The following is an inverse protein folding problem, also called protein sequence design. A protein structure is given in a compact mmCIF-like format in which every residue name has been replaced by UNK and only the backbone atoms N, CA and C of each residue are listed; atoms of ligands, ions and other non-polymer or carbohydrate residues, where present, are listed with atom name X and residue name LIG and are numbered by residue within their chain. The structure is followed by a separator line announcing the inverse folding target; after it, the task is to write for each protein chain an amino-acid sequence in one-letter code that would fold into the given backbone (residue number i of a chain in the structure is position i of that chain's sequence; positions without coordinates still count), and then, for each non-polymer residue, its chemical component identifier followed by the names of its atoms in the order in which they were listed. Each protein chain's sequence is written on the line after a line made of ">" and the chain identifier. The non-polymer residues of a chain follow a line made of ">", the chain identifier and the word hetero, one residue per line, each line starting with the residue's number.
data_IF_124549076941
#
_entry.id   IF_124549076941
#
_cell.length_a   1.000
_cell.length_b   1.000
_cell.length_c   1.000
_cell.angle_alpha   90.00
_cell.angle_beta   90.00
_cell.angle_gamma   90.00
#
_symmetry.space_group_name_H-M   'P 1'
#
loop_
_entity.id
_entity.type
_entity.pdbx_description
1 polymer ?
#
# COMPACT_ATOMS: atom_id res chain seq x y z
N UNK A 1 2.23 -11.66 -24.86
CA UNK A 1 3.23 -10.62 -24.66
C UNK A 1 3.36 -10.01 -23.55
N UNK A 2 4.21 -9.62 -23.19
CA UNK A 2 4.67 -8.43 -22.20
C UNK A 2 4.81 -7.51 -22.06
N UNK A 3 4.24 -6.39 -21.24
CA UNK A 3 4.33 -5.16 -21.44
C UNK A 3 4.37 -4.58 -20.14
N UNK A 4 5.09 -3.52 -20.08
CA UNK A 4 5.78 -3.22 -18.63
C UNK A 4 4.45 -2.23 -18.24
N UNK A 5 4.51 -2.19 -16.96
CA UNK A 5 3.13 -1.53 -16.79
C UNK A 5 3.33 0.18 -16.49
N UNK A 6 2.28 0.82 -16.96
CA UNK A 6 2.20 2.10 -16.91
C UNK A 6 1.53 2.91 -15.43
N UNK A 7 1.75 3.03 -14.45
CA UNK A 7 0.99 3.43 -13.29
C UNK A 7 0.98 4.95 -13.42
N UNK A 8 1.78 5.57 -13.97
CA UNK A 8 1.48 7.11 -13.65
C UNK A 8 -0.05 7.38 -15.05
N UNK A 9 -0.36 6.44 -15.68
CA UNK A 9 -1.53 6.50 -16.43
C UNK A 9 -2.40 6.03 -15.70
N UNK A 10 -2.30 4.74 -14.91
CA UNK A 10 -3.44 4.13 -13.89
C UNK A 10 -3.85 5.23 -12.92
N UNK A 11 -2.58 5.56 -12.51
CA UNK A 11 -3.23 7.22 -11.42
C UNK A 11 -3.95 8.08 -11.78
N UNK A 12 -3.54 8.78 -13.08
CA UNK A 12 -4.17 9.26 -13.85
C UNK A 12 -5.84 8.85 -14.29
N UNK A 13 -6.28 7.59 -14.76
CA UNK A 13 -7.49 7.19 -15.14
C UNK A 13 -8.11 6.98 -13.62
N UNK A 14 -7.31 6.44 -12.39
CA UNK A 14 -8.05 6.57 -11.14
C UNK A 14 -8.42 8.30 -10.55
N UNK A 15 -7.66 9.08 -11.18
CA UNK A 15 -8.33 10.36 -10.79
C UNK A 15 -9.68 10.57 -11.58
N UNK A 16 -9.40 10.30 -13.06
CA UNK A 16 -11.00 10.78 -13.75
C UNK A 16 -11.73 9.70 -13.05
N UNK A 17 -11.55 8.55 -13.02
CA UNK A 17 -12.83 8.07 -12.49
C UNK A 17 -13.96 8.44 -10.94
N UNK A 18 -12.84 9.35 -10.54
CA UNK A 18 -13.07 10.06 -9.29
C UNK A 18 -13.92 11.11 -9.46
N UNK A 19 -13.21 11.51 -10.49
CA UNK A 19 -13.89 12.67 -10.89
C UNK A 19 -15.70 12.30 -11.64
N UNK A 20 -15.42 11.69 -11.75
CA UNK A 20 -16.92 10.88 -12.59
C UNK A 20 -17.80 10.53 -10.91
N UNK A 21 -17.30 9.90 -10.19
CA UNK A 21 -18.13 9.58 -8.38
C UNK A 21 -18.69 10.45 -7.91
N UNK A 22 -18.06 11.88 -7.96
CA UNK A 22 -17.84 12.91 -7.12
C UNK A 22 -19.09 13.38 -8.09
N UNK A 23 -19.78 13.30 -9.26
CA UNK A 23 -20.80 13.76 -9.73
C UNK A 23 -22.28 13.39 -8.93
N UNK A 24 -21.56 12.09 -8.28
CA UNK A 24 -22.99 11.53 -7.70
C UNK A 24 -23.55 11.81 -6.16
N UNK A 25 -21.97 12.09 -5.52
CA UNK A 25 -21.72 12.13 -3.54
C UNK A 25 -20.44 12.59 -3.32
N UNK A 26 -20.04 13.68 -2.95
CA UNK A 26 -19.67 13.79 -1.87
C UNK A 26 -18.35 12.77 -1.23
N UNK A 27 -19.44 11.46 -0.28
CA UNK A 27 -18.63 11.06 0.09
C UNK A 27 -18.22 9.77 -0.72
N UNK A 28 -17.04 9.57 -1.43
CA UNK A 28 -16.53 8.82 -2.04
C UNK A 28 -14.78 8.39 -1.06
N UNK A 29 -14.93 7.19 -0.63
CA UNK A 29 -13.43 6.75 -0.01
C UNK A 29 -12.78 5.80 -1.28
N UNK A 30 -12.08 6.23 -1.57
CA UNK A 30 -10.88 5.10 -2.62
C UNK A 30 -10.30 4.29 -1.42
N UNK A 31 -10.44 3.30 -2.35
CA UNK A 31 -9.77 1.81 -2.35
C UNK A 31 -8.99 1.02 -3.10
N UNK A 32 -7.61 1.56 -3.36
CA UNK A 32 -6.69 1.32 -4.00
C UNK A 32 -6.89 2.30 -5.46
N UNK A 33 -5.99 1.78 -6.27
CA UNK A 33 -6.25 3.10 -7.85
C UNK A 33 -7.31 2.39 -8.31
N UNK A 34 -8.05 1.65 -8.60
CA UNK A 34 -9.17 1.24 -9.27
C UNK A 34 -10.42 1.20 -8.66
N UNK A 35 -10.24 1.11 -7.20
CA UNK A 35 -11.83 0.68 -6.09
C UNK A 35 -11.94 2.07 -5.57
N UNK A 36 -13.64 2.42 -5.73
CA UNK A 36 -14.11 3.14 -4.16
C UNK A 36 -15.26 3.15 -3.79
N UNK A 37 -15.82 3.33 -2.08
CA UNK A 37 -16.50 3.07 -1.94
C UNK A 37 -17.57 4.37 -1.74
N UNK A 38 -18.69 4.74 -2.33
CA UNK A 38 -19.89 5.55 -2.52
C UNK A 38 -20.84 5.72 -1.54
N UNK A 39 -20.90 6.72 -0.86
CA UNK A 39 -22.05 6.66 -0.03
C UNK A 39 -23.35 7.66 -0.91
N UNK A 40 -24.31 7.12 -1.38
CA UNK A 40 -25.37 8.23 -2.30
C UNK A 40 -26.63 8.03 -1.68
N UNK A 41 -26.51 8.02 -0.01
CA UNK A 41 -27.82 7.24 0.58
C UNK A 41 -28.35 9.28 0.43
N UNK A 42 -27.93 10.10 0.44
CA UNK A 42 -28.25 11.66 0.29
C UNK A 42 -28.68 11.55 -1.03
N UNK A 43 -28.13 11.36 -2.02
CA UNK A 43 -28.20 11.37 -3.47
C UNK A 43 -29.25 10.59 -4.19
N UNK A 44 -29.74 9.93 -3.27
CA UNK A 44 -31.21 9.38 -3.72
C UNK A 44 -32.67 9.89 -4.54
N UNK A 45 -32.90 10.96 -3.87
CA UNK A 45 -33.75 12.30 -4.84
C UNK A 45 -33.32 12.62 -5.77
N UNK A 46 -32.17 12.62 -6.64
CA UNK A 46 -31.24 12.97 -7.38
C UNK A 46 -31.47 12.05 -8.51
N UNK A 47 -31.10 11.09 -8.11
CA UNK A 47 -30.12 10.51 -8.95
C UNK A 47 -31.07 8.89 -9.03
N UNK A 48 -31.92 8.56 -8.40
CA UNK A 48 -32.79 7.72 -8.02
C UNK A 48 -32.09 6.31 -7.14
N UNK A 49 -32.95 5.05 -7.42
CA UNK A 49 -32.08 4.27 -6.43
C UNK A 49 -30.89 3.66 -6.71
N UNK A 50 -30.09 3.52 -5.88
CA UNK A 50 -28.90 2.34 -5.90
C UNK A 50 -28.50 1.78 -6.93
N UNK A 51 -29.38 0.85 -7.47
CA UNK A 51 -29.19 0.40 -8.60
C UNK A 51 -29.01 1.33 -9.57
N UNK A 52 -30.24 2.30 -9.92
CA UNK A 52 -29.96 3.29 -11.14
C UNK A 52 -29.00 4.41 -10.90
N UNK A 53 -28.29 4.67 -9.56
CA UNK A 53 -26.89 5.00 -10.37
C UNK A 53 -25.81 4.46 -10.21
N UNK A 54 -25.77 2.81 -9.80
CA UNK A 54 -24.68 2.03 -10.33
C UNK A 54 -24.42 2.31 -11.64
N UNK A 55 -25.98 2.15 -12.23
CA UNK A 55 -26.21 2.28 -13.29
C UNK A 55 -25.91 3.54 -14.09
N UNK A 56 -25.80 4.48 -13.93
CA UNK A 56 -25.66 5.56 -14.08
C UNK A 56 -23.82 5.46 -14.69
N UNK A 57 -23.51 5.27 -13.30
CA UNK A 57 -22.04 5.32 -13.15
C UNK A 57 -21.22 4.40 -14.16
N UNK A 58 -21.76 3.12 -14.13
CA UNK A 58 -20.86 2.27 -15.40
C UNK A 58 -20.93 2.58 -16.54
N UNK A 59 -22.16 3.21 -16.74
CA UNK A 59 -22.59 4.09 -18.35
C UNK A 59 -21.68 5.15 -18.75
N UNK A 60 -21.70 5.91 -17.27
CA UNK A 60 -20.96 7.12 -17.60
C UNK A 60 -19.65 6.46 -18.02
N UNK A 61 -18.51 5.97 -17.00
CA UNK A 61 -17.75 5.43 -17.38
C UNK A 61 -16.58 4.44 -18.84
N UNK A 62 -17.91 3.81 -19.54
CA UNK A 62 -18.45 3.22 -20.18
C UNK A 62 -17.63 4.07 -21.59
N UNK A 63 -18.72 5.32 -21.58
CA UNK A 63 -19.18 6.48 -22.59
C UNK A 63 -17.77 7.66 -22.59
N UNK A 64 -17.28 7.89 -21.44
CA UNK A 64 -16.41 8.88 -21.22
C UNK A 64 -14.57 7.94 -21.32
N UNK A 65 -14.64 6.73 -20.80
CA UNK A 65 -13.50 6.53 -20.90
C UNK A 65 -13.09 5.02 -21.66
N UNK A 66 -13.99 4.70 -22.33
CA UNK A 66 -14.16 2.87 -23.01
C UNK A 66 -13.55 1.88 -21.94
N UNK A 67 -13.50 1.80 -20.46
CA UNK A 67 -13.32 0.82 -19.67
C UNK A 67 -14.82 0.48 -19.39
N UNK A 68 -14.96 -0.70 -18.74
CA UNK A 68 -15.83 -1.42 -17.98
C UNK A 68 -15.61 -1.32 -16.09
N UNK A 69 -16.59 -1.12 -15.40
CA UNK A 69 -16.38 -1.06 -14.04
C UNK A 69 -17.70 -2.52 -13.66
N UNK A 70 -17.20 -2.90 -12.29
CA UNK A 70 -18.27 -4.06 -11.86
C UNK A 70 -18.62 -3.23 -10.12
N UNK A 71 -20.22 -3.12 -10.28
CA UNK A 71 -20.50 -2.43 -9.03
C UNK A 71 -21.49 -3.32 -8.13
N UNK A 72 -21.18 -2.72 -6.86
CA UNK A 72 -21.99 -3.72 -5.82
C UNK A 72 -22.65 -2.77 -5.24
N UNK A 73 -24.22 -3.20 -4.69
CA UNK A 73 -25.17 -2.02 -4.62
C UNK A 73 -25.38 -2.74 -3.23
N UNK A 74 -24.90 -2.04 -2.45
CA UNK A 74 -25.52 -2.95 -1.02
C UNK A 74 -25.77 -1.46 0.54
N UNK A 75 -25.74 -1.59 1.99
CA UNK A 75 -26.00 -1.48 3.00
C UNK A 75 -24.79 -0.70 3.90
N UNK A 76 -24.01 -1.40 3.45
CA UNK A 76 -22.72 -1.69 4.01
C UNK A 76 -21.25 -1.93 2.81
N UNK A 77 -20.23 -1.20 3.49
CA UNK A 77 -19.11 -1.42 2.69
C UNK A 77 -18.77 -2.78 2.36
N UNK A 78 -18.89 -3.88 3.06
CA UNK A 78 -18.27 -5.09 2.92
C UNK A 78 -19.28 -5.85 1.73
N UNK A 79 -20.43 -5.70 2.14
CA UNK A 79 -21.25 -6.18 1.48
C UNK A 79 -21.42 -5.70 -0.06
N UNK A 80 -21.14 -4.38 -0.41
CA UNK A 80 -20.94 -3.93 -1.82
C UNK A 80 -19.52 -3.99 -2.11
N UNK A 81 -18.59 -4.27 -1.76
CA UNK A 81 -17.38 -4.38 -1.97
C UNK A 81 -17.15 -5.96 -2.60
N UNK A 82 -18.03 -7.08 -2.01
CA UNK A 82 -18.27 -8.37 -2.38
C UNK A 82 -19.09 -8.44 -3.64
N UNK A 83 -20.04 -7.44 -3.89
CA UNK A 83 -21.46 -7.36 -4.49
C UNK A 83 -20.17 -6.73 -5.75
N UNK A 84 -19.60 -6.59 -5.62
CA UNK A 84 -18.51 -5.95 -6.94
C UNK A 84 -17.86 -7.19 -7.43
N UNK A 85 -17.30 -8.08 -6.91
CA UNK A 85 -16.46 -9.21 -7.20
C UNK A 85 -17.15 -9.87 -7.38
N UNK A 86 -18.75 -10.06 -7.54
CA UNK A 86 -19.53 -11.80 -7.27
C UNK A 86 -19.90 -11.92 -8.93
N UNK A 87 -19.94 -11.08 -9.80
CA UNK A 87 -20.14 -11.10 -10.81
C UNK A 87 -19.47 -10.64 -12.47
N UNK A 88 -17.96 -10.29 -11.45
CA UNK A 88 -16.76 -9.80 -12.56
C UNK A 88 -16.91 -10.72 -14.15
N UNK A 89 -16.56 -9.95 -15.13
CA UNK A 89 -16.85 -8.55 -15.31
C UNK A 89 -17.71 -7.55 -15.84
N UNK A 90 -17.93 -6.09 -15.58
CA UNK A 90 -18.86 -5.27 -16.07
C UNK A 90 -20.62 -5.81 -15.42
N UNK A 91 -20.18 -5.96 -14.53
CA UNK A 91 -21.78 -6.33 -13.94
C UNK A 91 -22.18 -5.39 -12.72
N UNK A 92 -23.47 -5.24 -12.46
CA UNK A 92 -24.15 -4.85 -11.31
C UNK A 92 -24.55 -6.02 -10.34
N UNK A 93 -24.30 -6.09 -9.08
CA UNK A 93 -24.92 -6.93 -8.11
C UNK A 93 -25.44 -6.20 -6.80
N UNK A 94 -26.69 -6.76 -6.72
CA UNK A 94 -27.62 -6.03 -5.63
C UNK A 94 -27.54 -6.90 -4.32
N UNK A 95 -26.96 -6.46 -3.09
CA UNK A 95 -27.05 -7.46 -2.39
C UNK A 95 -27.79 -6.60 -0.78
N UNK A 96 -28.93 -7.13 -0.75
CA UNK A 96 -30.29 -6.42 0.04
C UNK A 96 -30.18 -7.05 1.37
N UNK A 97 -30.94 -6.33 1.96
CA UNK A 97 -31.55 -7.49 3.39
C UNK A 97 -32.95 -8.04 3.22
N UNK A 98 -32.97 -8.64 2.29
CA UNK A 98 -33.65 -9.57 1.76
C UNK A 98 -33.52 -10.70 0.88
N UNK A 99 -31.85 -10.68 0.51
CA UNK A 99 -31.74 -11.21 -0.30
C UNK A 99 -29.89 -11.65 0.16
N UNK A 100 -29.79 -10.99 0.96
CA UNK A 100 -28.00 -11.19 1.64
C UNK A 100 -27.91 -12.55 1.72
N UNK A 101 -28.30 -12.95 2.42
CA UNK A 101 -28.13 -14.28 3.12
C UNK A 101 -27.95 -15.72 1.89
N UNK A 102 -29.17 -15.93 1.22
CA UNK A 102 -28.87 -16.46 -0.18
C UNK A 102 -27.75 -16.19 -0.86
N UNK A 103 -27.42 -14.99 -1.25
CA UNK A 103 -26.14 -15.06 -2.11
C UNK A 103 -24.95 -14.94 -1.25
N UNK A 104 -24.70 -14.25 0.17
CA UNK A 104 -23.35 -14.48 0.81
C UNK A 104 -22.53 -15.68 1.27
N UNK A 105 -23.76 -16.52 2.15
CA UNK A 105 -23.54 -17.27 2.86
C UNK A 105 -23.55 -18.84 1.93
N UNK A 106 -23.51 -18.73 1.00
CA UNK A 106 -22.67 -19.81 0.13
C UNK A 106 -21.01 -19.06 -0.08
N UNK A 107 -21.23 -18.41 -0.09
CA UNK A 107 -19.89 -17.85 -1.15
C UNK A 107 -18.56 -18.38 0.23
N UNK A 108 -17.48 -18.95 -0.57
CA UNK A 108 -16.00 -18.20 0.04
C UNK A 108 -15.92 -17.75 1.05
N UNK A 109 -15.25 -18.82 2.59
CA UNK A 109 -14.97 -17.24 3.38
C UNK A 109 -13.66 -16.43 3.07
N UNK A 110 -13.08 -16.71 1.83
CA UNK A 110 -12.04 -16.14 1.19
C UNK A 110 -12.08 -15.05 0.58
N UNK A 111 -13.44 -15.52 0.22
CA UNK A 111 -14.24 -13.99 -0.66
C UNK A 111 -14.42 -13.16 0.15
N UNK A 112 -14.77 -12.76 1.81
CA UNK A 112 -15.34 -12.07 2.99
C UNK A 112 -14.20 -10.95 3.00
N UNK A 113 -13.94 -9.58 2.67
CA UNK A 113 -12.92 -8.66 3.05
C UNK A 113 -12.40 -9.16 4.15
N UNK A 114 -10.99 -8.59 3.78
CA UNK A 114 -10.07 -9.01 5.07
C UNK A 114 -9.58 -10.71 5.53
N UNK A 115 -10.52 -11.87 4.71
CA UNK A 115 -9.99 -12.74 4.80
C UNK A 115 -9.37 -13.38 3.17
N UNK A 116 -7.58 -12.92 4.09
CA UNK A 116 -6.72 -13.37 2.57
C UNK A 116 -6.59 -15.22 2.60
N UNK A 117 -5.63 -16.01 2.00
CA UNK A 117 -5.27 -17.13 1.86
C UNK A 117 -5.07 -17.35 3.24
N UNK A 118 -4.20 -16.87 3.88
CA UNK A 118 -3.52 -17.36 5.14
C UNK A 118 -4.66 -17.52 6.71
N UNK A 119 -5.72 -16.34 6.51
CA UNK A 119 -6.93 -16.53 7.46
C UNK A 119 -7.75 -17.64 6.80
N UNK A 120 -7.94 -17.79 5.27
CA UNK A 120 -8.74 -18.77 5.04
C UNK A 120 -8.29 -19.93 5.33
N UNK A 121 -7.26 -20.51 5.28
CA UNK A 121 -6.64 -21.81 5.75
C UNK A 121 -6.35 -21.66 7.35
N UNK A 122 -6.44 -20.73 7.95
CA UNK A 122 -6.80 -21.20 9.59
C UNK A 122 -8.10 -21.17 9.28
N UNK A 123 -9.16 -20.61 9.04
CA UNK A 123 -10.47 -21.27 9.24
C UNK A 123 -10.64 -22.51 8.26
N UNK A 124 -10.30 -22.98 7.52
CA UNK A 124 -10.49 -24.39 7.32
C UNK A 124 -10.36 -25.30 8.17
N UNK A 125 -8.91 -25.34 8.73
CA UNK A 125 -8.70 -26.13 9.95
C UNK A 125 -9.64 -25.96 10.78
N UNK A 126 -10.65 -25.42 11.47
CA UNK A 126 -11.69 -25.52 11.84
C UNK A 126 -13.51 -25.39 11.18
N UNK A 127 -13.16 -25.85 10.54
CA UNK A 127 -14.27 -26.82 9.30
C UNK A 127 -15.51 -24.63 9.24
N UNK A 128 -14.44 -24.32 9.17
CA UNK A 128 -15.08 -22.72 8.71
C UNK A 128 -15.01 -22.66 7.19
N UNK A 129 -15.55 -22.58 6.03
CA UNK A 129 -15.53 -22.98 4.85
C UNK A 129 -16.59 -21.64 4.22
N UNK A 130 -17.46 -21.41 4.56
CA UNK A 130 -18.30 -20.40 3.75
C UNK A 130 -18.33 -19.17 4.75
N UNK A 131 -18.95 -18.21 3.91
CA UNK A 131 -19.34 -17.04 4.88
C UNK A 131 -20.64 -17.13 5.67
N UNK A 132 -21.21 -18.19 5.51
CA UNK A 132 -22.20 -18.73 6.66
C UNK A 132 -21.35 -19.52 7.46
N UNK A 133 -20.94 -20.39 7.78
CA UNK A 133 -20.08 -21.10 8.09
C UNK A 133 -19.59 -20.02 9.33
N UNK A 134 -18.63 -19.17 8.72
CA UNK A 134 -17.93 -17.89 9.54
C UNK A 134 -19.17 -17.21 10.44
N UNK A 135 -20.33 -16.64 9.66
CA UNK A 135 -21.60 -16.00 10.35
C UNK A 135 -22.18 -16.76 11.47
N UNK A 136 -22.02 -17.99 11.61
CA UNK A 136 -22.66 -19.08 12.62
C UNK A 136 -21.78 -19.23 13.53
N UNK A 137 -20.87 -19.13 13.37
CA UNK A 137 -19.66 -19.45 14.37
C UNK A 137 -19.52 -18.57 15.56
N UNK A 138 -18.86 -19.31 16.55
CA UNK A 138 -19.02 -18.73 18.31
C UNK A 138 -17.73 -17.14 18.30
N UNK A 139 -18.38 -16.22 17.93
CA UNK A 139 -17.09 -15.14 17.97
C UNK A 139 -16.12 -14.57 19.26
N UNK A 140 -16.56 -15.70 20.46
CA UNK A 140 -15.39 -15.71 21.25
C UNK A 140 -14.07 -16.92 20.92
N UNK A 141 -14.70 -17.69 20.04
CA UNK A 141 -14.11 -19.33 19.34
C UNK A 141 -12.97 -17.90 18.28
N UNK A 142 -13.55 -17.46 17.53
CA UNK A 142 -12.97 -16.65 16.87
C UNK A 142 -11.98 -15.44 16.98
N UNK A 143 -12.23 -15.25 18.27
CA UNK A 143 -11.21 -14.42 19.04
C UNK A 143 -10.00 -14.96 19.60
N UNK A 144 -10.00 -16.13 20.37
CA UNK A 144 -9.12 -17.22 20.34
C UNK A 144 -8.08 -17.51 19.12
N UNK A 145 -8.63 -17.70 18.26
CA UNK A 145 -7.77 -18.57 17.22
C UNK A 145 -7.14 -17.25 15.91
N UNK A 146 -8.18 -16.13 15.95
CA UNK A 146 -7.69 -15.55 15.37
C UNK A 146 -7.17 -14.03 16.02
N UNK A 147 -7.63 -13.56 17.02
CA UNK A 147 -7.16 -12.15 17.76
C UNK A 147 -8.51 -11.47 18.07
N UNK A 148 -7.97 -10.24 17.65
CA UNK A 148 -9.11 -8.93 17.16
C UNK A 148 -9.66 -8.79 16.22
N UNK A 149 -9.43 -9.84 15.04
CA UNK A 149 -9.94 -9.65 13.63
C UNK A 149 -11.05 -10.75 13.60
N UNK A 150 -11.00 -11.69 14.39
CA UNK A 150 -12.12 -12.75 14.22
C UNK A 150 -13.49 -12.39 14.88
N UNK A 151 -13.89 -11.61 15.65
CA UNK A 151 -14.90 -10.76 15.77
C UNK A 151 -15.79 -10.17 14.91
N UNK A 152 -14.24 -9.16 14.43
CA UNK A 152 -14.50 -8.55 13.29
C UNK A 152 -15.24 -8.86 12.01
N UNK A 153 -14.33 -9.99 12.01
CA UNK A 153 -14.99 -10.71 10.33
C UNK A 153 -16.25 -11.59 10.73
N UNK A 154 -16.25 -12.12 12.12
CA UNK A 154 -17.43 -12.33 12.48
C UNK A 154 -19.18 -11.24 11.69
N UNK A 155 -18.43 -10.22 12.54
CA UNK A 155 -19.74 -8.86 12.46
C UNK A 155 -19.55 -8.57 10.65
N UNK A 156 -18.84 -8.85 9.91
CA UNK A 156 -19.21 -8.66 8.62
C UNK A 156 -19.46 -9.78 7.72
N UNK A 157 -19.34 -10.95 8.29
CA UNK A 157 -20.16 -12.23 7.63
C UNK A 157 -21.75 -11.86 7.80
N UNK A 158 -22.18 -11.35 8.95
CA UNK A 158 -23.38 -10.89 9.67
C UNK A 158 -24.29 -9.53 9.02
N UNK A 159 -23.00 -9.00 8.23
CA UNK A 159 -24.15 -7.44 7.06
C UNK A 159 -23.57 -6.40 8.64
N UNK A 160 -23.07 -6.62 9.67
CA UNK A 160 -23.03 -5.66 10.94
C UNK A 160 -21.83 -4.83 10.78
N UNK A 161 -21.17 -4.30 9.29
CA UNK A 161 -20.33 -3.41 9.33
C UNK A 161 -21.35 -2.30 9.55
N UNK A 162 -20.73 -1.26 10.20
CA UNK A 162 -21.17 0.34 10.86
C UNK A 162 -20.11 1.47 9.60
N UNK A 163 -19.62 1.29 9.38
CA UNK A 163 -18.12 1.85 8.86
C UNK A 163 -19.05 3.18 7.99
N UNK A 164 -18.83 3.97 8.05
CA UNK A 164 -19.28 5.33 7.56
C UNK A 164 -18.41 5.49 6.12
N UNK A 165 -18.85 5.86 4.78
CA UNK A 165 -18.01 6.32 4.05
C UNK A 165 -16.87 7.79 4.09
N UNK A 166 -16.27 7.62 3.82
CA UNK A 166 -15.52 8.89 4.23
C UNK A 166 -15.46 9.90 3.15
N UNK A 167 -15.84 11.31 3.55
CA UNK A 167 -15.85 12.41 2.60
C UNK A 167 -14.10 11.93 1.63
N UNK A 168 -14.39 12.69 0.42
CA UNK A 168 -13.01 12.92 -0.66
C UNK A 168 -13.00 14.29 -0.43
N UNK A 169 -11.70 13.99 -0.07
CA UNK A 169 -10.65 15.88 0.66
C UNK A 169 -9.84 16.04 -0.39
N UNK A 170 -10.09 15.45 -1.73
CA UNK A 170 -8.64 15.55 -2.46
C UNK A 170 -7.68 14.81 -2.00
N UNK A 171 -6.63 15.18 -3.11
CA UNK A 171 -5.34 14.36 -3.05
C UNK A 171 -4.42 14.74 -1.46
N UNK A 172 -4.60 15.99 -1.00
CA UNK A 172 -3.94 16.60 0.09
C UNK A 172 -4.15 16.14 1.39
N UNK A 173 -5.62 15.71 1.34
CA UNK A 173 -6.44 14.82 2.74
C UNK A 173 -5.97 13.34 2.69
N UNK A 174 -4.54 12.52 2.30
CA UNK A 174 -4.48 11.49 1.84
C UNK A 174 -3.88 11.01 3.75
N UNK A 175 -5.04 9.92 3.64
CA UNK A 175 -3.90 9.16 5.34
C UNK A 175 -2.71 9.50 5.50
N UNK A 176 -2.60 10.16 6.63
CA UNK A 176 -1.00 9.94 7.29
C UNK A 176 0.23 9.16 6.75
N UNK A 177 1.38 9.47 6.26
CA UNK A 177 2.10 8.35 5.68
C UNK A 177 2.93 7.69 6.72
N UNK A 178 2.73 6.51 7.19
CA UNK A 178 3.14 5.92 7.89
C UNK A 178 4.63 5.25 7.94
N UNK A 179 5.32 5.15 6.45
CA UNK A 179 6.03 4.40 6.34
C UNK A 179 6.83 4.66 4.75
N UNK A 180 7.82 5.29 3.99
CA UNK A 180 8.44 5.49 2.84
C UNK A 180 9.06 4.01 2.68
N UNK A 181 9.31 3.32 1.71
CA UNK A 181 10.15 2.47 0.99
C UNK A 181 9.94 1.64 0.04
N UNK A 182 11.04 1.29 -0.12
CA UNK A 182 11.31 0.79 -1.91
C UNK A 182 11.83 -0.74 -1.75
N UNK A 183 11.67 -1.42 -2.79
CA UNK A 183 12.48 -2.82 -3.00
C UNK A 183 12.69 -3.34 -4.51
N UNK A 184 13.82 -3.72 -4.52
CA UNK A 184 14.26 -4.19 -5.82
C UNK A 184 13.92 -5.74 -5.95
N UNK A 185 14.25 -6.49 -7.08
CA UNK A 185 14.31 -7.57 -7.55
C UNK A 185 15.44 -8.02 -8.42
N UNK A 186 16.84 -7.73 -8.00
CA UNK A 186 17.44 -7.82 -8.79
C UNK A 186 17.72 -8.08 -9.83
N UNK A 187 18.15 -7.85 -10.90
CA UNK A 187 18.49 -8.85 -12.58
C UNK A 187 19.06 -9.72 -12.57
N UNK A 188 19.97 -9.69 -11.52
CA UNK A 188 20.78 -11.43 -10.97
C UNK A 188 20.81 -11.13 -9.55
N UNK A 189 20.82 -12.37 -9.06
CA UNK A 189 21.33 -12.53 -8.07
C UNK A 189 22.68 -12.12 -6.99
N UNK A 190 22.52 -11.51 -6.09
CA UNK A 190 23.72 -10.92 -5.33
C UNK A 190 24.27 -11.61 -4.63
N UNK A 191 25.29 -11.77 -4.73
CA UNK A 191 26.42 -12.97 -4.25
C UNK A 191 27.58 -12.63 -3.39
N UNK A 192 27.56 -11.06 -3.43
CA UNK A 192 28.82 -10.40 -1.66
C UNK A 192 27.50 -9.54 -1.39
N UNK A 193 28.43 -9.45 -0.27
CA UNK A 193 28.66 -7.97 0.88
C UNK A 193 28.00 -6.37 0.11
N UNK A 194 29.80 -6.57 -1.09
CA UNK A 194 29.53 -5.52 -2.04
C UNK A 194 28.17 -5.18 -3.27
N UNK A 195 27.70 -6.12 -3.20
CA UNK A 195 26.67 -6.23 -4.16
C UNK A 195 25.21 -6.10 -3.38
N UNK A 196 25.45 -6.50 -2.45
CA UNK A 196 24.11 -5.68 -1.69
C UNK A 196 24.15 -4.68 -1.14
N UNK A 197 25.58 -4.07 -0.57
CA UNK A 197 25.82 -2.56 -0.03
C UNK A 197 24.81 -1.75 -1.49
N UNK A 198 25.28 -2.14 -2.80
CA UNK A 198 25.12 -1.40 -3.66
C UNK A 198 23.24 -0.92 -4.24
N UNK A 199 22.86 -2.14 -4.06
CA UNK A 199 21.43 -2.07 -3.74
C UNK A 199 20.59 -1.45 -2.91
N UNK A 200 21.63 -1.71 -1.51
CA UNK A 200 20.96 -0.64 -0.12
C UNK A 200 21.35 0.42 -0.74
N UNK A 201 22.49 0.95 -0.82
CA UNK A 201 22.62 2.39 -1.05
C UNK A 201 21.44 3.11 -2.13
N UNK A 202 21.57 2.47 -3.18
CA UNK A 202 20.06 2.42 -4.17
C UNK A 202 19.17 2.98 -4.03
N UNK A 203 18.21 1.83 -3.22
CA UNK A 203 17.32 2.27 -2.51
C UNK A 203 17.40 3.11 -1.77
N UNK A 204 18.29 3.36 -0.60
CA UNK A 204 18.47 4.43 0.26
C UNK A 204 18.01 6.11 -0.59
N UNK A 205 18.99 5.70 -1.36
CA UNK A 205 18.68 7.24 -2.10
C UNK A 205 17.09 7.37 -2.87
N UNK A 206 16.76 6.68 -3.12
CA UNK A 206 15.27 6.57 -3.25
C UNK A 206 14.23 6.93 -2.37
N UNK A 207 14.60 6.26 -1.05
CA UNK A 207 13.39 6.54 0.07
C UNK A 207 13.72 7.36 0.53
N UNK A 208 14.99 8.43 0.78
CA UNK A 208 15.75 9.79 1.27
C UNK A 208 15.37 10.69 0.48
N UNK A 209 15.09 10.91 -0.98
CA UNK A 209 14.34 11.53 -1.48
C UNK A 209 13.02 11.62 -1.40
N UNK A 210 11.82 10.73 -1.50
CA UNK A 210 10.77 10.70 -0.98
C UNK A 210 10.80 11.17 0.55
N UNK A 211 11.61 11.08 1.33
CA UNK A 211 11.41 11.63 2.37
C UNK A 211 11.64 13.27 2.13
N UNK A 212 12.07 13.81 1.62
CA UNK A 212 12.18 14.79 1.39
C UNK A 212 11.14 15.75 0.61
N UNK A 213 10.77 14.99 -0.53
CA UNK A 213 9.73 15.65 -0.96
C UNK A 213 8.23 15.73 -0.42
N UNK A 214 8.40 14.51 1.02
CA UNK A 214 7.38 14.81 1.62
C UNK A 214 7.42 15.38 3.10
N UNK A 215 8.29 16.19 3.38
CA UNK A 215 8.92 16.58 4.68
C UNK A 215 8.82 15.94 5.96
N UNK A 216 9.81 14.77 6.05
CA UNK A 216 9.53 13.27 6.87
C UNK A 216 10.84 13.57 7.12
N UNK A 217 11.31 13.26 8.55
CA UNK A 217 12.03 12.40 8.89
C UNK A 217 12.00 11.14 9.07
N UNK A 218 12.95 10.15 9.15
CA UNK A 218 12.24 8.38 9.74
C UNK A 218 13.41 8.20 11.10
N UNK A 219 13.01 8.03 12.11
CA UNK A 219 13.92 7.49 13.66
C UNK A 219 13.77 5.95 13.51
N UNK A 220 13.75 4.85 12.29
CA UNK A 220 13.85 3.79 12.32
C UNK A 220 13.87 3.70 10.64
N UNK A 221 14.75 2.31 10.27
CA UNK A 221 15.10 1.85 9.25
C UNK A 221 14.70 0.42 9.55
N UNK A 222 13.86 -0.28 8.20
CA UNK A 222 13.79 -1.57 8.16
C UNK A 222 14.01 -2.11 6.85
N UNK A 223 14.67 -3.34 6.94
CA UNK A 223 15.29 -3.65 5.93
C UNK A 223 14.14 -5.38 5.44
N UNK A 224 13.87 -5.73 4.29
CA UNK A 224 13.63 -6.76 3.76
C UNK A 224 14.23 -8.01 2.92
N UNK A 225 14.84 -8.77 3.12
CA UNK A 225 15.25 -9.71 2.37
C UNK A 225 14.92 -10.70 1.57
N UNK A 226 14.89 -11.41 0.66
CA UNK A 226 14.26 -12.55 -0.15
C UNK A 226 15.43 -13.21 -0.91
N UNK A 227 15.84 -14.59 -0.60
CA UNK A 227 16.60 -15.29 -1.32
C UNK A 227 16.25 -16.23 -2.48
N UNK A 228 17.13 -16.98 -3.15
CA UNK A 228 17.11 -17.51 -4.19
C UNK A 228 15.75 -18.70 -3.97
N UNK A 229 15.63 -19.12 -2.71
CA UNK A 229 15.17 -20.22 -2.27
C UNK A 229 13.34 -19.71 -1.76
N UNK A 230 13.17 -18.09 -2.05
CA UNK A 230 12.34 -17.55 -2.03
C UNK A 230 11.84 -17.69 -0.05
N UNK A 231 13.13 -17.84 0.59
CA UNK A 231 12.58 -17.55 1.69
C UNK A 231 12.74 -16.04 2.17
N UNK A 232 11.90 -15.64 2.91
CA UNK A 232 12.39 -13.89 3.14
C UNK A 232 11.95 -13.65 4.65
N UNK A 233 12.49 -12.12 5.34
CA UNK A 233 12.61 -12.26 6.28
C UNK A 233 12.38 -10.04 6.67
N UNK A 234 11.95 -10.13 7.44
CA UNK A 234 12.63 -8.45 7.71
C UNK A 234 13.04 -8.41 9.32
N UNK A 235 13.57 -7.36 9.18
CA UNK A 235 14.47 -6.69 10.49
C UNK A 235 14.00 -4.89 10.50
N UNK A 236 14.19 -5.01 11.82
CA UNK A 236 14.30 -3.27 12.02
C UNK A 236 15.02 -2.91 13.06
N UNK A 237 15.50 -1.72 13.12
CA UNK A 237 16.11 -0.48 13.67
C UNK A 237 15.69 0.26 14.46
N UNK A 238 15.58 1.09 15.15
CA UNK A 238 15.38 2.82 15.78
C UNK A 238 16.93 3.23 15.44
N UNK A 239 17.07 4.46 14.70
CA UNK A 239 18.39 5.28 14.77
C UNK A 239 18.59 6.48 16.35
N UNK A 240 19.54 6.39 16.11
CA UNK A 240 19.83 7.15 17.55
C UNK A 240 19.37 8.60 17.09
N UNK A 241 19.14 8.78 16.04
CA UNK A 241 18.74 10.74 15.26
C UNK A 241 17.68 10.66 14.29
N UNK A 242 16.67 11.22 14.14
CA UNK A 242 15.97 11.23 13.18
C UNK A 242 16.96 11.71 11.56
N UNK A 243 16.27 11.17 11.18
CA UNK A 243 17.22 11.56 9.47
C UNK A 243 16.46 11.38 8.33
N UNK A 244 16.78 12.36 6.87
CA UNK A 244 16.54 12.22 5.55
C UNK A 244 17.54 11.85 4.97
N UNK A 245 18.92 11.40 5.57
CA UNK A 245 19.84 11.47 4.71
C UNK A 245 20.22 9.78 4.16
N UNK A 246 20.51 10.01 2.88
CA UNK A 246 20.74 8.15 2.34
C UNK A 246 21.81 7.85 2.47
N UNK A 247 22.88 8.11 3.17
CA UNK A 247 23.74 7.48 3.72
C UNK A 247 23.52 6.83 5.70
N UNK A 248 22.82 7.73 5.90
CA UNK A 248 22.52 6.91 7.53
C UNK A 248 21.35 5.94 7.21
N UNK A 249 20.38 6.27 6.35
CA UNK A 249 19.08 4.96 6.21
C UNK A 249 20.29 4.01 5.24
N UNK A 250 20.95 3.93 4.64
CA UNK A 250 21.59 2.51 3.83
C UNK A 250 22.48 1.95 4.95
N UNK A 251 23.48 2.71 5.80
CA UNK A 251 23.95 2.37 6.83
C UNK A 251 23.54 1.47 7.85
N UNK A 252 22.19 1.90 8.29
CA UNK A 252 21.36 1.27 9.20
C UNK A 252 21.02 0.12 8.69
N UNK A 253 20.38 -0.13 7.27
CA UNK A 253 20.41 -1.24 6.36
C UNK A 253 21.39 -2.39 7.04
N UNK A 254 22.25 -1.99 5.66
CA UNK A 254 23.84 -2.55 5.99
C UNK A 254 23.99 -3.42 7.14
N UNK A 255 23.91 -2.60 8.02
CA UNK A 255 24.15 -3.28 9.75
C UNK A 255 23.12 -4.22 9.97
N UNK A 256 22.08 -4.01 9.66
CA UNK A 256 20.73 -5.14 9.49
C UNK A 256 20.65 -5.96 8.90
N UNK A 257 21.55 -6.08 7.75
CA UNK A 257 21.70 -6.80 6.73
C UNK A 257 22.66 -7.94 7.51
N UNK A 258 23.92 -7.23 7.89
CA UNK A 258 24.90 -7.93 8.50
C UNK A 258 24.94 -8.50 9.54
N UNK A 259 23.85 -8.06 10.55
CA UNK A 259 23.89 -9.34 11.44
C UNK A 259 22.73 -9.77 11.56
N UNK A 260 21.94 -9.86 10.62
CA UNK A 260 20.70 -10.81 10.61
C UNK A 260 20.81 -11.72 9.15
N UNK A 261 21.81 -12.05 8.25
CA UNK A 261 21.67 -12.45 7.21
C UNK A 261 22.91 -13.52 7.00
N UNK A 262 22.56 -14.29 6.62
CA UNK A 262 24.03 -15.37 6.85
C UNK A 262 23.84 -16.18 5.03
N UNK A 263 24.74 -16.14 4.53
CA UNK A 263 25.17 -16.46 3.47
C UNK A 263 24.50 -18.00 2.92
N UNK A 264 23.60 -18.68 3.47
CA UNK A 264 22.87 -19.78 2.43
C UNK A 264 22.68 -20.13 1.65
N UNK A 265 21.82 -19.26 1.37
CA UNK A 265 21.38 -18.46 -0.09
C UNK A 265 21.93 -17.55 -0.97
N UNK A 266 21.73 -17.06 -1.97
CA UNK A 266 21.98 -16.01 -2.62
C UNK A 266 20.46 -14.76 -2.59
N UNK A 267 21.16 -13.80 -2.05
CA UNK A 267 20.03 -12.78 -2.07
C UNK A 267 19.01 -12.52 -3.53
N UNK A 268 17.97 -12.66 -3.92
CA UNK A 268 17.23 -12.26 -5.29
C UNK A 268 16.61 -11.01 -4.93
N UNK A 269 16.07 -10.44 -3.80
CA UNK A 269 15.49 -8.99 -3.64
C UNK A 269 15.75 -8.41 -2.25
N UNK A 270 15.85 -7.43 -2.15
CA UNK A 270 16.30 -6.55 -1.08
C UNK A 270 15.04 -5.15 -1.07
N UNK A 271 14.66 -4.96 -0.23
CA UNK A 271 14.33 -3.37 0.63
C UNK A 271 14.30 -2.76 1.35
N UNK A 272 14.23 -1.62 1.34
CA UNK A 272 14.64 -0.72 2.64
C UNK A 272 13.68 0.09 2.82
N UNK A 273 12.94 0.18 4.13
CA UNK A 273 11.79 1.49 4.20
C UNK A 273 12.10 2.25 5.71
N UNK A 274 12.00 3.23 5.38
CA UNK A 274 11.71 4.49 6.37
C UNK A 274 10.59 4.47 7.33
N UNK A 275 10.90 3.94 8.71
CA UNK A 275 9.89 3.86 9.21
C UNK A 275 9.64 4.70 10.74
N UNK A 276 8.50 4.80 11.93
CA UNK A 276 8.51 6.12 12.64
C UNK A 276 8.64 7.27 11.68
N UNK A 277 8.16 7.89 11.31
CA UNK A 277 8.43 9.16 10.45
C UNK A 277 7.83 9.89 10.95
N UNK A 278 8.71 11.23 11.06
CA UNK A 278 8.24 12.62 11.74
C UNK A 278 8.21 13.90 11.19
N UNK A 279 7.28 14.85 10.40
CA UNK A 279 7.53 15.87 9.99
C UNK A 279 8.87 16.40 10.46
N UNK A 280 9.18 16.95 9.54
CA UNK A 280 10.71 17.29 9.21
C UNK A 280 10.74 19.07 10.01
N UNK A 281 9.99 19.29 10.29
CA UNK A 281 9.54 20.59 11.49
C UNK A 281 9.57 20.71 12.79
N UNK A 282 9.52 19.11 13.21
CA UNK A 282 9.67 18.65 14.54
C UNK A 282 11.22 19.22 15.20
N UNK A 283 11.35 19.85 16.33
CA UNK A 283 12.53 19.90 16.92
C UNK A 283 13.19 18.73 17.27
N UNK A 284 14.77 18.38 16.55
CA UNK A 284 15.15 17.65 16.84
C UNK A 284 16.23 17.67 18.07
N UNK A 285 16.58 16.74 19.00
CA UNK A 285 17.39 16.88 20.23
C UNK A 285 19.01 16.58 19.32
N UNK A 286 19.68 17.86 19.88
CA UNK A 286 20.95 18.00 19.03
C UNK A 286 21.90 17.24 20.56
N UNK A 287 22.42 15.72 19.68
CA UNK A 287 23.33 15.17 20.19
C UNK A 287 24.79 15.70 20.50
N UNK A 288 25.59 15.75 21.43
CA UNK A 288 27.11 15.77 21.54
C UNK A 288 27.92 15.64 20.14
N UNK A 289 27.22 14.16 19.61
CA UNK A 289 28.16 13.71 18.55
C UNK A 289 27.74 13.88 17.03
N UNK A 290 26.66 14.86 17.09
CA UNK A 290 26.36 15.28 16.06
C UNK A 290 26.41 16.81 16.17
N UNK A 291 27.25 17.24 14.73
CA UNK A 291 27.10 18.74 14.44
C UNK A 291 25.55 19.19 13.52
N UNK A 292 25.13 20.03 14.03
CA UNK A 292 23.64 20.57 13.67
C UNK A 292 24.33 21.43 12.55
N UNK A 293 25.52 21.83 12.42
CA UNK A 293 25.70 22.85 10.97
C UNK A 293 25.95 22.01 9.73
N UNK A 294 26.79 20.40 10.16
CA UNK A 294 27.17 19.69 9.19
C UNK A 294 25.83 18.68 8.65
N UNK A 295 24.89 18.83 9.94
CA UNK A 295 23.61 17.67 8.97
C UNK A 295 23.20 19.17 8.04
N UNK A 296 22.98 20.08 8.61
CA UNK A 296 22.40 21.07 7.33
C UNK A 296 22.86 21.45 5.82
N UNK A 297 24.53 21.44 6.00
CA UNK A 297 25.37 21.02 4.91
C UNK A 297 24.80 20.13 4.08
N UNK A 298 24.89 19.00 4.60
CA UNK A 298 24.60 17.51 3.83
C UNK A 298 23.40 17.62 3.44
N UNK A 299 22.07 18.27 3.94
CA UNK A 299 20.93 18.65 3.95
C UNK A 299 20.55 18.94 2.92
N UNK A 300 21.06 20.41 2.65
CA UNK A 300 21.72 21.38 1.12
C UNK A 300 21.84 20.21 0.37
N UNK A 301 23.18 19.72 0.19
CA UNK A 301 23.86 19.20 -0.70
C UNK A 301 22.74 18.08 -0.96
N UNK A 302 22.28 17.35 -0.65
CA UNK A 302 21.26 16.24 -1.00
C UNK A 302 20.34 17.22 -1.79
N UNK A 303 19.80 18.35 -1.48
CA UNK A 303 18.70 18.82 -1.81
C UNK A 303 18.52 19.70 -2.81
N UNK A 304 20.14 19.83 -3.68
CA UNK A 304 20.58 19.82 -4.78
C UNK A 304 21.14 19.09 -5.75
N UNK A 305 20.84 17.76 -5.34
CA UNK A 305 21.31 16.56 -6.47
C UNK A 305 20.22 16.62 -6.68
N UNK A 306 18.95 16.27 -5.63
CA UNK A 306 17.70 15.95 -5.85
C UNK A 306 17.24 17.29 -6.91
N UNK A 307 17.45 18.59 -7.22
CA UNK A 307 17.23 19.69 -8.22
C UNK A 307 17.59 19.07 -9.20
N UNK A 308 19.05 18.75 -9.35
CA UNK A 308 19.25 18.29 -10.71
C UNK A 308 19.21 17.19 -11.14
N UNK A 309 18.37 16.12 -10.21
CA UNK A 309 18.26 14.79 -10.61
C UNK A 309 16.92 15.33 -11.24
N UNK A 310 15.65 15.82 -10.79
CA UNK A 310 14.23 16.26 -11.14
C UNK A 310 14.68 16.93 -12.56
N UNK A 311 15.78 17.66 -12.90
CA UNK A 311 15.54 18.24 -13.97
C UNK A 311 16.25 17.69 -15.41
N UNK A 312 17.56 16.79 -15.14
CA UNK A 312 18.07 16.47 -15.71
C UNK A 312 18.06 14.20 -16.00
N UNK A 313 17.47 14.07 -15.13
CA UNK A 313 17.28 12.79 -14.98
C UNK A 313 17.85 12.06 -13.69
N UNK A 314 17.85 11.09 -13.25
CA UNK A 314 18.44 9.92 -11.98
C UNK A 314 19.80 9.82 -12.44
N UNK A 315 20.38 9.69 -13.77
CA UNK A 315 21.75 9.65 -13.93
C UNK A 315 22.40 10.96 -14.35
N UNK A 316 21.74 11.82 -14.07
CA UNK A 316 22.96 13.17 -14.16
C UNK A 316 23.67 13.39 -13.20
N UNK A 317 23.51 12.69 -11.48
CA UNK A 317 24.39 13.01 -10.72
C UNK A 317 24.71 11.51 -10.16
N UNK A 318 25.44 10.71 -9.91
CA UNK A 318 25.38 9.26 -9.25
C UNK A 318 26.70 9.15 -8.26
N UNK A 319 26.61 8.60 -7.13
CA UNK A 319 27.78 8.07 -6.17
C UNK A 319 28.40 7.53 -7.06
N UNK A 320 29.83 7.34 -6.50
CA UNK A 320 30.91 6.84 -6.75
C UNK A 320 30.63 5.11 -6.95
N UNK A 321 30.03 4.70 -5.51
CA UNK A 321 29.61 3.54 -4.77
C UNK A 321 28.95 2.74 -6.37
N UNK A 322 27.93 3.78 -7.57
CA UNK A 322 27.35 2.90 -7.99
C UNK A 322 28.51 2.28 -9.45
N UNK A 323 29.40 2.93 -9.27
CA UNK A 323 30.48 2.49 -10.56
C UNK A 323 30.87 1.34 -10.50
N UNK A 324 30.89 0.62 -9.17
CA UNK A 324 31.28 -0.35 -8.73
C UNK A 324 30.67 -1.75 -9.68
N UNK A 325 29.34 -1.64 -9.71
CA UNK A 325 28.71 -2.46 -11.11
C UNK A 325 27.78 -1.92 -11.70
N UNK A 326 27.69 -1.44 -12.75
CA UNK A 326 26.95 -0.60 -13.78
C UNK A 326 25.36 -1.92 -13.74
N UNK A 327 25.53 -2.83 -13.30
CA UNK A 327 24.55 -3.42 -14.24
C UNK A 327 23.66 -3.93 -12.87
N UNK A 328 23.90 -3.89 -11.67
CA UNK A 328 23.61 -3.70 -10.59
C UNK A 328 22.79 -2.17 -9.63
N UNK A 329 23.76 -1.17 -10.48
CA UNK A 329 23.21 0.11 -10.14
C UNK A 329 22.41 0.68 -11.23
N UNK A 330 22.05 0.48 -12.41
CA UNK A 330 21.16 1.11 -13.38
C UNK A 330 19.44 0.61 -13.40
N UNK A 331 19.27 0.83 -12.26
CA UNK A 331 17.73 1.46 -12.16
C UNK A 331 17.33 2.74 -11.38
N UNK A 332 16.79 3.66 -12.03
CA UNK A 332 15.78 4.71 -11.51
C UNK A 332 15.15 4.31 -10.26
N UNK A 333 15.35 3.65 -8.88
CA UNK A 333 14.66 3.30 -7.94
C UNK A 333 13.26 4.04 -7.58
N UNK A 334 13.63 5.18 -8.37
CA UNK A 334 12.49 6.31 -7.40
C UNK A 334 11.40 6.55 -8.73
N UNK A 335 11.95 6.83 -9.88
CA UNK A 335 11.42 6.76 -10.95
C UNK A 335 10.39 5.51 -11.56
N UNK A 336 10.97 4.38 -11.21
CA UNK A 336 10.44 3.07 -11.57
C UNK A 336 9.54 2.49 -10.62
N UNK A 337 9.79 3.20 -9.08
CA UNK A 337 8.58 3.14 -8.42
C UNK A 337 6.92 2.45 -8.20
N UNK A 338 6.70 1.12 -8.06
CA UNK A 338 5.76 1.09 -8.35
C UNK A 338 4.93 1.42 -6.95
N UNK A 339 4.03 2.31 -6.87
CA UNK A 339 3.28 3.13 -6.06
C UNK A 339 2.43 2.00 -5.91
N UNK A 340 2.80 1.15 -4.80
CA UNK A 340 1.61 0.43 -3.67
C UNK A 340 0.06 1.28 -3.24
N UNK A 341 -0.77 1.12 -3.28
CA UNK A 341 -1.83 2.13 -3.31
C UNK A 341 -2.25 1.74 -1.44
N UNK A 342 -2.03 3.08 -0.90
CA UNK A 342 -2.15 2.89 0.69
C UNK A 342 -2.93 1.82 1.31
N UNK A 343 -2.46 0.75 1.88
CA UNK A 343 -3.60 -0.05 2.88
C UNK A 343 -4.28 0.67 3.83
N UNK A 344 -5.65 -0.21 3.32
CA UNK A 344 -7.04 0.38 3.72
C UNK A 344 -7.13 0.17 5.30
N UNK A 345 -6.38 -0.60 5.86
CA UNK A 345 -6.40 -0.38 7.57
C UNK A 345 -6.54 0.91 8.61
N UNK A 346 -7.27 2.03 7.74
CA UNK A 346 -7.21 3.21 8.74
C UNK A 346 -8.26 3.70 9.74
N UNK A 347 -8.27 3.47 11.11
CA UNK A 347 -9.27 3.89 11.64
C UNK A 347 -10.44 3.07 12.38
N UNK A 348 -10.33 1.94 12.19
CA UNK A 348 -11.34 1.06 12.65
C UNK A 348 -10.68 0.01 13.44
N UNK A 349 -10.08 -0.36 14.43
CA UNK A 349 -9.39 -1.44 15.43
C UNK A 349 -9.47 0.04 16.78
#
# INVERSE_FOLDING_TARGET
>A
IFVHANYELYTRFSEYTREIFLRFTDQVEPFGLDEAWLDCTASQSLFGTGEEIAKQISDTVKDEFGITCSVGVSWNKVFAKLGSDYKKPDAITIISKSNWKDIVFPLPATDLLYVGSRTGKKLANYCVHTIGDLATANPNFLKEKLGKIGPMLWGFANGLDTGAVAKYEGREAQAPIKSIGNSWTTPRDLLTDEDTWIVLYLLSESVAARLRENHFRCRGVEVSLWDSSLFSFERQCKLSQPTMQEKDIAEAAYQLYKKNYRWSEHLRSVGVRAIDLRPDTEPNQISFEYSAEKQEETERLESAIDGIRNRFGYYSVQRAVMYKDRFLSHCDAKGDHTIHPQGYLQGSI
#
